data_IF_676532021952
#
_entry.id   IF_676532021952
#
_cell.length_a   1.000
_cell.length_b   1.000
_cell.length_c   1.000
_cell.angle_alpha   90.00
_cell.angle_beta   90.00
_cell.angle_gamma   90.00
#
_symmetry.space_group_name_H-M   'P 1'
#
loop_
_entity.id
_entity.type
_entity.pdbx_description
1 polymer ?
#
# COMPACT_ATOMS: atom_id res chain seq x y z
N UNK A 1 23.01 -1.86 -7.13
CA UNK A 1 23.19 -0.44 -8.32
C UNK A 1 21.73 -0.01 -8.41
N UNK A 2 21.81 1.33 -8.57
CA UNK A 2 20.68 2.16 -8.75
C UNK A 2 20.18 1.73 -10.24
N UNK A 3 18.89 1.27 -10.20
CA UNK A 3 18.66 1.33 -11.87
C UNK A 3 18.68 2.46 -12.55
N UNK A 4 18.78 3.16 -13.35
CA UNK A 4 18.94 4.01 -14.34
C UNK A 4 17.45 4.31 -14.95
N UNK A 5 17.09 5.33 -14.73
CA UNK A 5 15.17 5.46 -14.81
C UNK A 5 15.03 5.32 -16.18
N UNK A 6 14.31 4.59 -17.04
CA UNK A 6 13.49 4.38 -18.07
C UNK A 6 12.99 5.40 -19.12
N UNK A 7 12.95 6.44 -17.47
CA UNK A 7 12.00 7.57 -18.50
C UNK A 7 12.56 9.00 -18.06
N UNK A 8 13.01 10.22 -18.70
CA UNK A 8 13.27 11.38 -18.14
C UNK A 8 12.75 11.64 -16.94
N UNK A 9 12.92 12.32 -16.07
CA UNK A 9 12.06 13.00 -15.06
C UNK A 9 10.81 13.01 -15.19
N UNK A 10 10.43 14.28 -16.19
CA UNK A 10 9.69 15.30 -16.54
C UNK A 10 8.72 14.06 -17.59
N UNK A 11 9.11 13.14 -18.12
CA UNK A 11 8.01 12.28 -19.02
C UNK A 11 7.55 11.69 -17.79
N UNK A 12 8.59 10.61 -16.71
CA UNK A 12 8.00 10.21 -15.75
C UNK A 12 6.86 10.95 -15.19
N UNK A 13 7.18 12.04 -14.40
CA UNK A 13 5.87 13.17 -13.64
C UNK A 13 4.48 12.97 -14.69
N UNK A 14 4.68 13.33 -15.83
CA UNK A 14 3.51 13.37 -16.73
C UNK A 14 2.76 11.85 -17.33
N UNK A 15 3.79 10.96 -16.93
CA UNK A 15 3.10 9.55 -17.33
C UNK A 15 2.54 9.35 -16.15
N UNK A 16 2.76 9.62 -14.84
CA UNK A 16 3.08 9.06 -12.94
C UNK A 16 1.11 10.04 -12.95
N UNK A 17 0.92 11.33 -13.59
CA UNK A 17 0.62 12.59 -13.25
C UNK A 17 -1.14 11.54 -14.19
N UNK A 18 -0.78 11.15 -15.44
CA UNK A 18 -2.17 10.81 -16.28
C UNK A 18 -2.66 9.65 -15.55
N UNK A 19 -1.95 8.39 -15.20
CA UNK A 19 -2.02 7.18 -14.20
C UNK A 19 -3.33 7.53 -13.17
N UNK A 20 -2.30 8.76 -12.33
CA UNK A 20 -3.44 8.52 -10.85
C UNK A 20 -4.61 9.23 -11.89
N UNK A 21 -4.80 10.39 -12.30
CA UNK A 21 -5.81 10.59 -12.72
C UNK A 21 -6.71 9.58 -13.51
N UNK A 22 -6.26 8.92 -14.25
CA UNK A 22 -7.08 7.27 -14.46
C UNK A 22 -7.47 6.48 -13.87
N UNK A 23 -6.51 6.62 -12.59
CA UNK A 23 -7.23 5.37 -11.34
C UNK A 23 -8.63 6.90 -10.98
N UNK A 24 -8.44 7.68 -10.00
CA UNK A 24 -9.48 8.54 -10.03
C UNK A 24 -10.47 8.47 -10.61
N UNK A 25 -10.97 8.75 -11.69
CA UNK A 25 -12.15 8.48 -12.84
C UNK A 25 -12.42 7.32 -13.10
N UNK A 26 -11.54 6.54 -13.11
CA UNK A 26 -12.32 5.09 -13.42
C UNK A 26 -12.50 4.27 -11.67
N UNK A 27 -11.96 4.66 -10.48
CA UNK A 27 -12.39 4.60 -9.34
C UNK A 27 -13.51 5.10 -9.14
N UNK A 28 -14.05 5.95 -9.42
CA UNK A 28 -14.36 7.28 -8.73
C UNK A 28 -14.17 7.54 -7.43
N UNK A 29 -13.05 8.15 -7.04
CA UNK A 29 -12.18 7.86 -5.90
C UNK A 29 -12.37 9.05 -5.39
N UNK A 30 -12.71 9.20 -4.03
CA UNK A 30 -12.98 10.00 -2.91
C UNK A 30 -12.00 10.42 -2.74
N UNK A 31 -11.48 11.19 -1.59
CA UNK A 31 -10.71 11.44 -0.45
C UNK A 31 -11.56 12.03 0.62
N UNK A 32 -11.32 11.74 1.79
CA UNK A 32 -11.66 12.38 2.82
C UNK A 32 -10.35 12.83 3.77
N UNK A 33 -10.60 14.07 4.23
CA UNK A 33 -9.68 14.58 5.74
C UNK A 33 -10.20 14.45 6.62
N UNK A 34 -9.77 13.48 7.42
CA UNK A 34 -9.99 13.57 9.01
C UNK A 34 -9.35 14.61 9.61
N UNK A 35 -7.93 15.32 9.69
CA UNK A 35 -7.28 16.07 9.87
C UNK A 35 -5.72 16.21 8.85
N UNK A 36 -5.67 17.62 8.84
CA UNK A 36 -4.76 17.70 8.37
C UNK A 36 -3.45 17.39 8.69
N UNK A 37 -3.05 16.32 7.83
CA UNK A 37 -1.55 15.97 8.17
C UNK A 37 -0.16 17.47 8.42
N UNK A 38 0.92 16.92 9.27
CA UNK A 38 1.71 18.03 10.11
C UNK A 38 2.19 18.70 8.27
N UNK A 39 2.80 19.82 8.77
CA UNK A 39 3.49 20.40 7.46
C UNK A 39 5.02 19.87 7.63
N UNK A 40 5.50 19.55 8.85
CA UNK A 40 6.82 18.57 8.16
C UNK A 40 6.76 17.44 7.97
N UNK A 41 7.80 16.62 7.39
CA UNK A 41 8.31 15.76 6.78
C UNK A 41 7.32 14.36 7.53
N UNK A 42 6.90 13.19 7.25
CA UNK A 42 5.82 12.58 8.27
C UNK A 42 6.09 11.40 7.19
N UNK A 43 5.59 9.97 8.11
CA UNK A 43 4.91 8.36 7.94
C UNK A 43 3.54 8.31 7.58
N UNK A 44 3.34 8.23 6.30
CA UNK A 44 2.18 8.03 5.76
C UNK A 44 2.18 6.06 5.85
N UNK A 45 1.15 5.78 6.92
CA UNK A 45 0.88 3.90 6.19
C UNK A 45 -0.48 4.08 5.85
N UNK A 46 -0.25 3.38 4.97
CA UNK A 46 -0.98 2.48 4.09
C UNK A 46 -1.67 1.00 4.19
N UNK A 47 -3.02 0.63 3.84
CA UNK A 47 -3.37 -0.66 4.00
C UNK A 47 -3.34 -1.07 2.13
N UNK A 48 -2.83 -2.46 1.93
CA UNK A 48 -3.14 -3.31 0.60
C UNK A 48 -4.48 -3.31 0.56
N UNK A 49 -4.67 -2.91 -1.09
CA UNK A 49 -5.80 -3.92 -1.86
C UNK A 49 -5.08 -5.59 -2.32
N UNK A 50 -5.80 -5.84 -3.39
CA UNK A 50 -5.37 -7.06 -4.21
C UNK A 50 -4.42 -6.84 -5.12
N UNK A 51 -2.61 -7.23 -5.29
CA UNK A 51 -2.07 -7.15 -6.17
C UNK A 51 -0.61 -6.24 -5.67
N UNK A 52 0.07 -6.28 -6.55
CA UNK A 52 1.73 -5.66 -6.83
C UNK A 52 1.78 -4.44 -7.52
N UNK A 53 2.62 -4.30 -8.24
CA UNK A 53 2.69 -2.67 -8.99
C UNK A 53 1.48 -2.39 -9.52
N UNK A 54 0.43 -2.85 -9.37
CA UNK A 54 -0.87 -2.48 -9.59
C UNK A 54 -1.86 -2.29 -8.54
N UNK A 55 -1.59 -2.24 -7.55
CA UNK A 55 -2.55 -1.99 -6.07
C UNK A 55 -3.28 -1.14 -6.07
N UNK A 56 -4.37 -0.97 -6.36
CA UNK A 56 -5.14 -0.09 -6.45
C UNK A 56 -5.99 1.22 -5.28
N UNK A 57 -4.93 0.40 -4.35
CA UNK A 57 -4.99 1.14 -3.06
C UNK A 57 -3.40 1.85 -2.67
N UNK A 58 -2.42 1.23 -3.54
CA UNK A 58 -1.34 2.33 -3.74
C UNK A 58 -1.39 3.17 -4.22
N UNK A 59 -1.88 3.32 -5.42
CA UNK A 59 -2.54 3.87 -6.51
C UNK A 59 -3.60 4.95 -5.94
N UNK A 60 -4.24 5.01 -4.97
CA UNK A 60 -5.39 5.44 -4.75
C UNK A 60 -4.62 6.38 -3.24
N UNK A 61 -3.91 6.00 -2.39
CA UNK A 61 -2.76 6.83 -1.61
C UNK A 61 -1.94 7.96 -2.52
N UNK A 62 -1.50 7.07 -3.47
CA UNK A 62 -0.61 8.52 -4.46
C UNK A 62 -1.86 9.47 -5.22
N UNK A 63 -2.56 9.04 -5.32
CA UNK A 63 -3.64 10.14 -6.06
C UNK A 63 -4.24 11.07 -4.64
N UNK A 64 -4.65 10.49 -3.43
CA UNK A 64 -4.98 11.23 -2.27
C UNK A 64 -3.82 12.41 -1.99
N UNK A 65 -2.29 11.85 -2.01
CA UNK A 65 -1.46 12.93 -1.68
C UNK A 65 -0.81 13.62 -2.37
N UNK A 66 -1.15 13.77 -3.59
CA UNK A 66 -0.78 14.57 -5.19
C UNK A 66 -0.89 15.37 -5.05
N UNK A 67 -2.05 16.20 -4.10
CA UNK A 67 -2.18 17.96 -3.64
C UNK A 67 -1.41 18.37 -2.42
N UNK A 68 -0.56 17.62 -1.99
CA UNK A 68 0.11 17.45 -0.85
C UNK A 68 1.37 18.40 -1.16
N UNK A 69 2.19 19.59 -0.83
CA UNK A 69 3.11 20.26 -1.23
C UNK A 69 4.13 19.40 -1.15
N UNK A 70 4.76 18.40 -0.58
CA UNK A 70 5.78 17.74 -0.28
C UNK A 70 5.53 16.33 -1.39
N UNK A 71 6.76 16.17 -2.05
CA UNK A 71 6.94 14.76 -2.38
C UNK A 71 6.59 13.69 -1.80
N UNK A 72 6.38 12.50 -2.08
CA UNK A 72 6.41 11.49 -1.56
C UNK A 72 7.41 10.19 -1.77
N UNK A 73 8.29 9.56 -0.48
CA UNK A 73 9.30 8.68 -1.32
C UNK A 73 7.67 7.11 -0.75
N UNK A 74 7.86 6.16 -1.76
CA UNK A 74 7.35 5.13 -1.50
C UNK A 74 8.49 4.06 -1.09
N UNK A 75 8.65 3.38 -0.04
CA UNK A 75 8.98 2.06 0.35
C UNK A 75 8.37 1.09 -0.02
N UNK A 76 9.25 -0.18 -0.78
CA UNK A 76 9.03 -0.95 -1.93
C UNK A 76 9.86 -2.43 -1.42
N UNK A 77 9.47 -3.27 -1.14
CA UNK A 77 10.31 -4.52 -0.84
C UNK A 77 10.99 -5.06 -1.83
N UNK A 78 12.57 -5.35 -1.40
CA UNK A 78 13.59 -5.72 -2.56
C UNK A 78 13.07 -6.56 -4.09
N UNK A 79 11.93 -7.11 -3.39
CA UNK A 79 11.47 -8.04 -4.41
C UNK A 79 11.81 -7.17 -5.71
N UNK A 80 10.92 -5.96 -6.16
CA UNK A 80 10.84 -5.59 -6.97
C UNK A 80 12.33 -5.29 -7.31
N UNK A 81 13.14 -4.92 -7.13
CA UNK A 81 14.58 -4.55 -7.94
C UNK A 81 14.86 -5.94 -8.11
N UNK A 82 14.74 -6.95 -7.45
CA UNK A 82 15.27 -8.39 -8.09
C UNK A 82 14.99 -9.08 -9.19
N UNK A 83 13.12 -8.89 -9.50
CA UNK A 83 12.44 -8.90 -10.08
C UNK A 83 12.81 -8.06 -11.84
N UNK A 84 13.71 -7.14 -11.56
CA UNK A 84 13.92 -5.97 -12.65
C UNK A 84 12.76 -5.21 -13.14
N UNK A 85 12.08 -4.77 -12.18
CA UNK A 85 10.71 -3.77 -12.10
C UNK A 85 11.34 -2.30 -11.17
N UNK A 86 12.70 -2.61 -10.58
CA UNK A 86 12.79 -1.62 -10.10
C UNK A 86 12.72 -0.14 -10.58
N UNK A 87 13.30 -0.26 -12.09
CA UNK A 87 13.31 1.01 -12.86
C UNK A 87 11.52 1.95 -13.04
N UNK A 88 10.90 0.96 -13.16
CA UNK A 88 9.45 1.83 -12.82
C UNK A 88 9.30 2.31 -11.96
N UNK A 89 9.26 1.40 -10.70
CA UNK A 89 8.72 1.81 -9.07
C UNK A 89 9.65 2.70 -9.34
N UNK A 90 11.00 3.33 -9.07
CA UNK A 90 11.93 4.23 -9.41
C UNK A 90 10.63 5.67 -10.17
N UNK A 91 11.01 5.39 -11.29
CA UNK A 91 9.96 6.30 -11.77
C UNK A 91 8.43 6.88 -11.33
N UNK A 92 7.90 6.04 -10.27
CA UNK A 92 6.74 6.57 -9.67
C UNK A 92 6.99 6.92 -8.28
N UNK A 93 7.84 7.26 -8.27
CA UNK A 93 8.91 7.77 -6.57
C UNK A 93 8.99 6.30 -5.61
N UNK A 94 9.14 5.45 -6.03
CA UNK A 94 9.79 3.93 -4.84
C UNK A 94 11.13 4.30 -4.71
N UNK A 95 11.44 3.93 -3.69
CA UNK A 95 12.64 3.25 -3.09
C UNK A 95 12.93 1.99 -2.37
N UNK A 96 13.82 1.67 -2.16
CA UNK A 96 13.63 0.44 -1.46
C UNK A 96 13.55 0.41 -0.01
N UNK A 97 13.34 -0.81 0.75
CA UNK A 97 12.26 -0.59 1.93
C UNK A 97 13.40 -0.88 3.16
N UNK A 98 14.03 0.22 3.44
CA UNK A 98 15.10 0.41 4.54
C UNK A 98 15.29 1.68 5.28
N UNK A 99 15.95 1.55 5.93
CA UNK A 99 16.25 2.82 7.02
C UNK A 99 16.59 3.92 5.90
N UNK A 100 17.94 3.31 5.94
CA UNK A 100 18.33 4.76 4.35
C UNK A 100 17.22 5.21 3.95
N UNK A 101 16.85 4.42 2.92
CA UNK A 101 15.68 5.27 1.98
C UNK A 101 15.22 6.48 2.58
N UNK A 102 14.33 6.10 3.95
CA UNK A 102 13.45 7.19 4.51
C UNK A 102 14.04 8.38 5.07
N UNK A 103 15.66 7.87 5.84
CA UNK A 103 16.62 8.94 6.17
C UNK A 103 16.47 9.95 4.62
N UNK A 104 17.12 9.57 4.22
CA UNK A 104 17.49 10.23 2.68
C UNK A 104 15.99 10.66 2.31
N UNK A 105 14.62 10.31 2.04
CA UNK A 105 13.72 11.02 1.78
C UNK A 105 13.42 12.23 2.36
N UNK A 106 13.94 12.35 4.02
CA UNK A 106 13.25 12.96 5.15
C UNK A 106 13.81 14.21 4.95
N UNK A 107 15.23 13.57 4.51
CA UNK A 107 16.15 14.75 4.84
C UNK A 107 16.44 15.99 3.40
N UNK A 108 16.06 15.14 2.19
CA UNK A 108 15.30 15.92 1.40
C UNK A 108 14.01 16.58 1.64
N UNK A 109 13.55 16.35 2.53
CA UNK A 109 12.02 17.36 2.49
C UNK A 109 10.78 16.58 2.36
N UNK A 110 10.70 15.02 2.12
CA UNK A 110 9.96 14.30 1.33
C UNK A 110 9.05 13.37 2.55
N UNK A 111 7.86 13.43 2.61
CA UNK A 111 7.17 12.67 3.24
C UNK A 111 7.63 11.20 2.77
N UNK A 112 7.59 10.03 3.41
CA UNK A 112 7.84 8.69 3.40
C UNK A 112 6.42 7.38 3.49
N UNK A 113 6.20 6.94 3.05
CA UNK A 113 5.18 6.05 2.26
C UNK A 113 5.22 4.88 2.56
N UNK A 114 4.75 3.56 3.76
CA UNK A 114 4.86 2.64 3.68
C UNK A 114 3.68 1.57 4.10
N UNK A 115 3.79 0.20 3.23
CA UNK A 115 2.40 -0.38 3.67
C UNK A 115 2.95 -1.57 4.48
N UNK A 116 2.72 -1.74 5.83
CA UNK A 116 3.37 -2.92 6.57
C UNK A 116 2.94 -4.44 6.45
N UNK A 117 1.51 -4.37 5.97
CA UNK A 117 0.52 -5.55 5.72
C UNK A 117 1.55 -6.58 4.58
N UNK A 118 2.17 -5.91 4.08
CA UNK A 118 3.27 -6.89 2.41
C UNK A 118 1.96 -7.95 2.17
N UNK A 119 2.73 -8.84 2.11
CA UNK A 119 2.53 -9.25 0.54
C UNK A 119 0.76 -10.73 1.43
N UNK A 120 0.98 -10.49 2.58
CA UNK A 120 -0.07 -11.42 3.41
C UNK A 120 -1.09 -10.25 3.30
N UNK A 121 -1.35 -9.36 3.47
CA UNK A 121 -2.10 -7.83 3.09
C UNK A 121 -2.53 -8.01 1.71
N UNK A 122 -1.69 -7.70 0.77
CA UNK A 122 -1.88 -7.61 -0.54
C UNK A 122 -2.58 -9.05 -1.10
N UNK A 123 -2.32 -10.66 -0.51
CA UNK A 123 -3.12 -11.97 -0.52
C UNK A 123 -4.11 -12.24 -0.09
N UNK A 124 -4.80 -11.22 0.68
CA UNK A 124 -5.80 -11.18 1.45
C UNK A 124 -7.39 -12.09 0.74
N UNK A 125 -8.11 -13.01 1.39
CA UNK A 125 -9.34 -13.43 0.48
C UNK A 125 -10.13 -12.45 0.53
N UNK A 126 -11.22 -12.05 -0.78
CA UNK A 126 -12.37 -11.29 -0.43
C UNK A 126 -13.35 -11.57 0.87
N UNK A 127 -13.38 -12.06 1.86
CA UNK A 127 -14.05 -12.20 2.92
C UNK A 127 -13.36 -11.02 3.61
N UNK A 128 -12.05 -10.97 3.56
CA UNK A 128 -11.29 -10.33 4.61
C UNK A 128 -10.59 -9.00 3.88
N UNK A 129 -10.96 -8.89 2.65
CA UNK A 129 -11.16 -7.46 1.95
C UNK A 129 -11.05 -6.21 2.64
N UNK A 130 -12.04 -5.99 3.96
CA UNK A 130 -11.83 -4.84 4.63
C UNK A 130 -11.04 -4.63 5.91
N UNK A 131 -10.07 -6.03 5.73
CA UNK A 131 -9.47 -5.86 6.92
C UNK A 131 -8.11 -5.15 6.45
N UNK A 132 -7.70 -4.77 7.60
CA UNK A 132 -6.31 -3.53 7.93
C UNK A 132 -5.81 -4.80 8.97
N UNK A 133 -4.38 -5.21 7.86
CA UNK A 133 -3.83 -6.45 7.93
C UNK A 133 -2.22 -5.75 8.42
N UNK A 134 -1.64 -5.87 9.79
CA UNK A 134 -0.02 -5.73 9.66
C UNK A 134 0.84 -6.96 9.73
N UNK A 135 -0.25 -7.52 10.29
CA UNK A 135 0.45 -9.19 10.66
C UNK A 135 1.74 -8.95 11.50
N UNK A 136 1.49 -8.26 12.85
CA UNK A 136 2.35 -7.96 14.06
C UNK A 136 4.01 -7.13 13.54
N UNK A 137 3.76 -6.36 12.21
CA UNK A 137 5.06 -5.63 11.61
C UNK A 137 5.09 -4.40 12.26
N UNK A 138 5.97 -4.41 13.14
CA UNK A 138 6.46 -3.06 13.70
C UNK A 138 7.60 -2.23 13.13
N UNK A 139 8.19 -2.89 11.95
CA UNK A 139 9.07 -1.92 11.28
C UNK A 139 9.35 -0.57 11.03
N UNK A 140 8.22 0.13 11.09
CA UNK A 140 7.40 1.05 10.53
C UNK A 140 7.05 2.06 11.50
N UNK A 141 6.55 1.60 12.81
CA UNK A 141 6.69 2.26 14.06
C UNK A 141 8.01 2.17 14.65
N UNK A 142 9.10 1.64 14.79
CA UNK A 142 10.18 1.86 15.12
C UNK A 142 10.99 3.09 14.32
N UNK A 143 11.03 3.04 13.38
CA UNK A 143 11.36 3.85 12.13
C UNK A 143 11.00 5.09 12.37
N UNK A 144 9.59 4.98 12.81
CA UNK A 144 8.87 6.45 13.19
C UNK A 144 9.39 7.23 14.47
N UNK A 145 9.47 6.37 15.70
CA UNK A 145 10.38 6.72 16.79
C UNK A 145 11.51 6.81 16.81
N UNK A 146 12.58 6.33 16.07
CA UNK A 146 13.85 5.97 16.42
C UNK A 146 14.29 7.63 15.87
N UNK A 147 12.83 8.20 14.41
CA UNK A 147 13.59 9.28 13.87
C UNK A 147 12.83 10.40 14.08
N UNK A 148 11.46 10.47 15.09
CA UNK A 148 11.07 11.07 15.47
C UNK A 148 9.65 11.84 14.61
N UNK A 149 8.88 10.74 14.00
CA UNK A 149 8.50 10.76 12.72
C UNK A 149 7.17 11.26 13.25
N UNK A 150 6.02 11.90 12.71
CA UNK A 150 4.36 11.99 13.23
C UNK A 150 4.17 10.84 12.13
N UNK A 151 3.22 9.68 12.83
CA UNK A 151 2.47 8.46 11.54
C UNK A 151 1.18 9.10 11.10
N UNK A 152 1.21 9.15 10.17
CA UNK A 152 -0.34 9.37 9.26
C UNK A 152 -1.05 8.04 8.34
N UNK A 153 -2.16 7.56 9.15
CA UNK A 153 -2.33 6.58 8.80
C UNK A 153 -3.22 6.83 7.36
N UNK A 154 -3.74 6.23 6.53
CA UNK A 154 -4.43 6.43 5.49
C UNK A 154 -4.88 4.81 4.90
N UNK A 155 -5.92 5.31 4.95
CA UNK A 155 -7.15 4.10 4.44
C UNK A 155 -7.75 3.83 3.45
N UNK A 156 -7.84 2.89 2.58
CA UNK A 156 -8.75 2.98 1.29
C UNK A 156 -9.80 1.85 0.87
N UNK A 157 -10.67 2.23 1.28
CA UNK A 157 -11.69 0.99 0.86
C UNK A 157 -11.98 0.61 -0.22
N UNK A 158 -12.71 -0.24 -0.59
CA UNK A 158 -13.18 -0.56 -2.59
C UNK A 158 -11.51 -1.41 -2.76
N UNK A 159 -10.69 -1.22 -3.15
CA UNK A 159 -9.75 -2.17 -3.70
C UNK A 159 -9.64 -3.46 -3.37
N UNK A 160 -10.00 -3.85 -2.64
CA UNK A 160 -10.00 -6.03 -2.32
C UNK A 160 -11.27 -6.04 -2.96
N UNK A 161 -12.10 -4.67 -3.96
CA UNK A 161 -13.37 -5.40 -4.79
C UNK A 161 -12.75 -5.67 -6.31
N UNK A 162 -11.73 -4.98 -6.48
CA UNK A 162 -11.19 -5.21 -8.13
C UNK A 162 -10.70 -6.35 -8.49
N UNK A 163 -10.50 -7.31 -7.92
CA UNK A 163 -10.29 -8.92 -7.89
C UNK A 163 -10.94 -9.88 -6.89
N UNK A 164 -11.72 -10.71 -7.71
CA UNK A 164 -11.99 -12.09 -6.84
C UNK A 164 -10.67 -13.13 -6.33
N UNK A 165 -10.51 -12.80 -5.28
CA UNK A 165 -9.34 -13.53 -4.79
C UNK A 165 -10.35 -14.56 -3.51
N UNK A 166 -10.63 -15.88 -4.30
CA UNK A 166 -11.32 -17.03 -3.25
C UNK A 166 -10.44 -17.48 -2.05
N UNK A 167 -8.96 -17.62 -2.20
CA UNK A 167 -8.41 -17.55 -0.99
C UNK A 167 -6.88 -17.25 -1.24
N UNK A 168 -6.15 -16.94 -0.03
CA UNK A 168 -4.71 -16.49 0.52
C UNK A 168 -3.87 -17.60 -0.14
N UNK A 169 -4.80 -19.23 -0.02
CA UNK A 169 -3.45 -20.21 -0.51
C UNK A 169 -2.02 -20.41 0.74
N UNK A 170 -2.31 -19.91 1.57
CA UNK A 170 -1.30 -20.43 2.39
C UNK A 170 -1.05 -21.60 3.11
N UNK A 171 -2.24 -22.62 3.15
CA UNK A 171 -1.97 -23.80 3.17
C UNK A 171 -1.45 -24.34 1.77
N UNK A 172 -1.63 -23.79 0.78
CA UNK A 172 -1.09 -24.61 -0.29
C UNK A 172 0.28 -23.86 -0.73
N UNK A 173 0.71 -22.83 -0.29
CA UNK A 173 2.30 -22.18 -0.11
C UNK A 173 3.15 -23.23 0.76
N UNK A 174 2.48 -23.58 1.93
CA UNK A 174 3.42 -24.45 3.17
C UNK A 174 3.58 -25.56 2.29
N UNK A 175 2.67 -26.47 1.76
CA UNK A 175 2.17 -27.29 1.27
C UNK A 175 3.25 -27.74 -0.03
N UNK A 176 3.46 -26.77 -0.75
CA UNK A 176 4.69 -26.95 -2.29
C UNK A 176 6.05 -26.52 -1.15
N UNK A 177 6.08 -26.08 -0.27
CA UNK A 177 7.63 -25.21 0.40
C UNK A 177 8.01 -24.40 -0.17
N UNK A 178 6.94 -23.22 -0.86
CA UNK A 178 7.59 -21.89 -1.19
C UNK A 178 7.40 -21.08 -0.01
N UNK A 179 7.02 -21.09 0.80
CA UNK A 179 7.42 -19.85 1.87
C UNK A 179 8.77 -20.38 2.57
N UNK A 180 9.33 -21.16 2.40
CA UNK A 180 10.96 -21.26 2.59
C UNK A 180 11.68 -21.17 1.34
N UNK A 181 11.58 -21.44 0.27
CA UNK A 181 12.22 -21.47 -0.84
C UNK A 181 12.21 -20.04 -1.67
N UNK A 182 11.29 -19.11 -1.33
CA UNK A 182 11.06 -17.99 -1.98
C UNK A 182 11.16 -16.78 -0.97
N UNK A 183 10.36 -16.97 0.27
CA UNK A 183 9.85 -16.19 1.76
C UNK A 183 8.55 -15.67 1.11
N UNK A 184 7.55 -15.90 -0.09
CA UNK A 184 6.54 -16.04 -0.44
C UNK A 184 5.39 -16.84 0.42
N UNK A 185 4.47 -15.99 1.32
CA UNK A 185 3.83 -16.99 2.65
C UNK A 185 2.31 -17.14 2.07
N UNK A 186 2.01 -16.60 0.50
CA UNK A 186 1.00 -16.94 0.16
C UNK A 186 0.66 -17.35 -1.33
N UNK A 187 -0.41 -18.20 -1.67
CA UNK A 187 -0.36 -18.54 -3.15
C UNK A 187 -2.07 -18.50 -3.51
N UNK A 188 -2.33 -17.08 -3.37
CA UNK A 188 -3.90 -16.62 -4.02
C UNK A 188 -4.44 -17.25 -4.91
N UNK A 189 -5.45 -18.03 -4.73
CA UNK A 189 -6.46 -18.32 -5.98
C UNK A 189 -7.43 -17.14 -6.35
N UNK A 190 -7.46 -16.31 -7.21
CA UNK A 190 -7.74 -15.88 -8.34
C UNK A 190 -8.45 -15.55 -9.37
N UNK A 191 -9.52 -14.50 -9.25
CA UNK A 191 -10.28 -14.67 -10.75
C UNK A 191 -10.35 -13.16 -11.12
N UNK A 192 -9.78 -12.98 -12.09
CA UNK A 192 -8.70 -11.78 -12.82
C UNK A 192 -9.44 -11.39 -13.92
N UNK A 193 -9.73 -10.34 -14.83
CA UNK A 193 -9.52 -10.19 -16.08
C UNK A 193 -7.88 -9.00 -16.33
N UNK A 194 -7.20 -9.98 -17.42
CA UNK A 194 -7.92 -11.14 -18.76
C UNK A 194 -7.57 -12.63 -17.80
N UNK A 195 -7.11 -13.01 -16.91
CA UNK A 195 -6.31 -13.89 -17.15
C UNK A 195 -7.25 -15.04 -16.17
N UNK A 196 -8.35 -14.90 -16.22
CA UNK A 196 -9.60 -15.15 -15.68
C UNK A 196 -9.33 -15.99 -14.19
N UNK A 197 -9.17 -17.29 -13.88
CA UNK A 197 -8.74 -17.92 -12.51
C UNK A 197 -7.19 -18.43 -13.22
N UNK A 198 -6.50 -17.49 -11.89
CA UNK A 198 -5.18 -17.90 -11.73
C UNK A 198 -4.70 -18.31 -10.10
N UNK A 199 -3.60 -19.15 -10.33
CA UNK A 199 -3.25 -19.87 -8.79
C UNK A 199 -1.64 -19.40 -8.48
N UNK A 200 -1.52 -18.75 -7.23
CA UNK A 200 -0.35 -18.44 -6.85
C UNK A 200 0.46 -17.06 -7.80
N UNK A 201 2.14 -17.07 -8.02
CA UNK A 201 2.69 -16.36 -8.79
C UNK A 201 2.04 -15.57 -10.05
N UNK A 202 0.84 -16.09 -11.07
CA UNK A 202 -0.08 -15.89 -11.72
C UNK A 202 -1.10 -14.95 -11.59
N UNK A 203 -1.17 -15.06 -10.29
CA UNK A 203 -2.53 -13.70 -9.31
C UNK A 203 -1.62 -12.40 -9.43
N UNK A 204 -0.33 -12.58 -9.25
CA UNK A 204 0.31 -11.60 -9.38
C UNK A 204 0.56 -10.47 -10.63
N UNK A 205 0.43 -11.21 -11.84
CA UNK A 205 0.42 -10.52 -12.88
C UNK A 205 -0.39 -8.73 -13.06
N UNK A 206 -0.12 -8.13 -13.66
CA UNK A 206 -0.82 -6.90 -13.85
C UNK A 206 -2.12 -7.39 -14.87
N UNK A 207 -3.16 -7.63 -13.89
CA UNK A 207 -4.39 -7.12 -14.36
C UNK A 207 -5.63 -5.89 -14.31
N UNK A 208 -6.38 -6.02 -15.00
CA UNK A 208 -7.16 -4.92 -15.00
C UNK A 208 -8.99 -4.96 -13.72
N UNK A 209 -8.32 -4.28 -12.75
CA UNK A 209 -9.39 -4.23 -11.60
C UNK A 209 -10.73 -4.01 -12.11
N UNK A 210 -12.03 -4.53 -11.51
CA UNK A 210 -13.23 -4.35 -11.47
C UNK A 210 -13.15 -2.44 -11.05
N UNK A 211 -14.33 -1.56 -11.49
CA UNK A 211 -14.09 -0.48 -11.52
C UNK A 211 -15.10 -0.10 -10.22
N UNK A 212 -14.63 -0.72 -8.96
CA UNK A 212 -15.01 -0.50 -7.93
C UNK A 212 -14.73 0.80 -7.21
N UNK A 213 -16.05 1.72 -6.60
CA UNK A 213 -15.74 3.15 -6.02
C UNK A 213 -14.69 3.01 -5.14
N UNK A 214 -13.40 3.93 -4.96
CA UNK A 214 -12.63 3.87 -3.78
C UNK A 214 -12.83 5.24 -2.94
N UNK A 215 -12.92 5.02 -2.14
CA UNK A 215 -13.35 5.62 -0.79
C UNK A 215 -11.59 5.90 0.27
N UNK A 216 -10.79 7.09 0.31
CA UNK A 216 -9.55 7.06 1.17
C UNK A 216 -9.59 8.14 1.83
N UNK A 217 -9.39 7.47 3.56
CA UNK A 217 -9.60 8.66 4.20
C UNK A 217 -8.01 8.59 4.93
N UNK A 218 -7.79 10.27 4.94
CA UNK A 218 -6.47 10.30 5.85
C UNK A 218 -7.18 11.14 6.95
N UNK A 219 -6.22 9.63 8.52
CA UNK A 219 -6.87 10.16 9.75
C UNK A 219 -5.77 10.90 10.51
N UNK A 220 -6.42 11.52 11.69
CA UNK A 220 -5.27 12.71 12.31
C UNK A 220 -3.59 11.68 12.58
N UNK A 221 -2.92 12.49 12.82
CA UNK A 221 -1.41 12.20 12.83
C UNK A 221 -1.20 11.47 14.19
N UNK A 222 -0.77 10.25 14.32
CA UNK A 222 -0.41 9.26 15.74
C UNK A 222 1.01 9.68 15.80
N UNK A 223 1.37 9.71 17.11
CA UNK A 223 3.06 9.78 17.54
C UNK A 223 2.56 8.33 19.16
N UNK A 224 3.98 7.89 19.23
CA UNK A 224 3.94 7.05 20.51
C UNK A 224 3.61 7.33 21.71
N UNK A 225 2.95 7.10 22.62
CA UNK A 225 2.73 7.22 24.25
C UNK A 225 3.81 7.10 25.10
N UNK A 226 3.89 8.21 25.78
CA UNK A 226 4.62 7.89 26.83
C UNK A 226 4.99 5.73 27.50
N UNK A 227 6.28 5.76 26.94
CA UNK A 227 6.48 3.89 27.34
C UNK A 227 6.01 3.22 26.35
N UNK A 228 4.97 3.50 25.31
CA UNK A 228 4.72 2.71 23.96
C UNK A 228 6.03 2.45 23.44
N UNK A 229 6.16 1.12 23.85
CA UNK A 229 6.92 -0.02 22.26
C UNK A 229 6.48 0.20 21.27
N UNK A 230 7.45 -0.06 20.00
CA UNK A 230 6.80 0.05 18.77
C UNK A 230 5.96 -0.68 18.22
N UNK A 231 5.85 -2.10 19.14
CA UNK A 231 4.37 -3.14 19.13
C UNK A 231 3.35 -2.19 18.97
N UNK A 232 3.15 -1.93 20.28
CA UNK A 232 2.03 -1.23 21.06
C UNK A 232 2.08 -0.15 20.12
N UNK A 233 2.63 0.45 19.61
CA UNK A 233 2.13 1.59 18.62
C UNK A 233 1.60 0.82 17.00
N UNK A 234 2.66 0.33 17.00
CA UNK A 234 1.91 -0.24 15.64
C UNK A 234 0.57 -0.94 15.67
N UNK A 235 0.09 -1.80 16.70
CA UNK A 235 -1.20 -2.32 16.97
C UNK A 235 -2.16 -1.36 17.06
N UNK A 236 -1.95 0.28 17.93
CA UNK A 236 -2.42 0.77 18.36
C UNK A 236 -2.91 2.11 16.31
N UNK A 237 -2.11 1.71 15.91
CA UNK A 237 -2.04 2.57 14.30
C UNK A 237 -2.80 2.19 13.42
N UNK A 238 -3.16 0.32 13.66
CA UNK A 238 -3.91 -0.86 12.92
C UNK A 238 -5.46 -0.85 13.16
N UNK A 239 -4.85 -0.82 14.59
CA UNK A 239 -6.75 -1.04 15.17
C UNK A 239 -7.60 0.81 14.88
N UNK A 240 -6.79 1.49 14.43
CA UNK A 240 -7.25 3.06 13.96
C UNK A 240 -7.76 3.21 12.80
N UNK A 241 -7.05 2.37 12.07
CA UNK A 241 -7.16 2.00 10.73
C UNK A 241 -8.24 0.99 10.38
N UNK A 242 -8.05 0.00 11.08
CA UNK A 242 -9.57 -1.15 11.52
C UNK A 242 -11.05 0.04 11.52
N UNK A 243 -10.73 0.54 12.27
CA UNK A 243 -12.13 1.38 12.62
C UNK A 243 -12.44 2.49 11.58
N UNK A 244 -11.44 2.86 11.30
CA UNK A 244 -12.06 3.84 10.23
C UNK A 244 -12.50 2.43 8.82
N UNK A 245 -12.18 1.74 8.56
CA UNK A 245 -12.04 1.07 7.48
C UNK A 245 -13.59 0.46 7.59
N UNK A 246 -14.16 0.38 8.70
CA UNK A 246 -15.59 -0.24 9.69
C UNK A 246 -16.51 0.83 8.84
N UNK A 247 -16.19 2.42 9.44
CA UNK A 247 -17.10 3.25 9.16
C UNK A 247 -17.40 3.35 7.53
N UNK A 248 -16.16 3.22 6.64
CA UNK A 248 -16.07 3.64 5.37
C UNK A 248 -17.24 2.88 4.85
N UNK A 249 -17.14 1.30 4.99
CA UNK A 249 -17.65 -0.22 4.67
C UNK A 249 -19.11 -0.42 5.25
N UNK A 250 -19.60 0.46 6.33
CA UNK A 250 -20.72 0.03 7.23
C UNK A 250 -22.32 0.31 6.39
N UNK A 251 -22.08 1.49 5.22
CA UNK A 251 -23.65 1.31 4.24
C UNK A 251 -22.60 1.03 3.10
N UNK A 252 -21.71 0.91 2.55
CA UNK A 252 -20.92 0.25 1.35
C UNK A 252 -21.47 -1.03 0.36
N UNK A 253 -22.64 -0.61 -0.54
CA UNK A 253 -22.84 -1.62 -1.34
C UNK A 253 -21.03 -2.17 -2.20
N UNK A 254 -20.73 -3.44 -2.56
CA UNK A 254 -19.53 -3.64 -2.91
C UNK A 254 -19.34 -3.50 -4.32
N UNK A 255 -18.53 -2.76 -5.26
CA UNK A 255 -17.85 -1.99 -6.45
C UNK A 255 -18.97 -1.16 -6.60
N UNK A 256 -20.09 -0.43 -5.96
CA UNK A 256 -20.58 0.66 -6.35
C UNK A 256 -20.31 1.80 -5.51
N UNK A 257 -19.91 1.54 -3.64
CA UNK A 257 -20.06 2.37 -3.11
C UNK A 257 -21.01 2.41 -2.08
#
# INVERSE_FOLDING_TARGET
MPSTPWLPPQAAAAVRAAVLEAVRRYHRHDVLIDAEPPREPVLFVGNHGFGTVTDPNVLAVAASLRQRARQQTYLVHDMAWTLGVGGLVAAFGGAPASEESAVEAWTHGRDVVVFPGGDREAGKSWRDRNRVMFNGRSGFARLAMDHDKAVVPVVTAGAGEGAFVLTDGERLASAVGLDRALRYKVLPVSLSVPWGLSVGLSGLLPYLPLPSKLVTAILPPMRPAAGEDAAGFAQRVEDAMQSRMDDLVANRIPLLG
#
